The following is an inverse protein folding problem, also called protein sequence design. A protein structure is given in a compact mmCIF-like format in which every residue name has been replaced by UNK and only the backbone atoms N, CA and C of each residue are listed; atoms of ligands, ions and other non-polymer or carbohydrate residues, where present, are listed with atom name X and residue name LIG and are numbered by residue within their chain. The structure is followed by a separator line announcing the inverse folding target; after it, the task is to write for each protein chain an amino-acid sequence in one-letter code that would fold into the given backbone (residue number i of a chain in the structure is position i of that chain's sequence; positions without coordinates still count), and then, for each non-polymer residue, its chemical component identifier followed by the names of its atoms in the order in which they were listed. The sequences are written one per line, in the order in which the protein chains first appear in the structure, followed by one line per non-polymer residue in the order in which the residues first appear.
data_IF_395458353979
#
_entry.id   IF_395458353979
#
_cell.length_a   1.000
_cell.length_b   1.000
_cell.length_c   1.000
_cell.angle_alpha   90.00
_cell.angle_beta   90.00
_cell.angle_gamma   90.00
#
_symmetry.space_group_name_H-M   'P 1'
#
loop_
_entity.id
_entity.type
_entity.pdbx_description
1 polymer ?
#
# COMPACT_ATOMS: atom_id res chain seq x y z
N UNK A 1 -15.93 47.09 -23.42
CA UNK A 1 -14.61 45.65 -23.12
C UNK A 1 -15.38 45.37 -21.66
N UNK A 2 -15.86 44.13 -21.87
CA UNK A 2 -16.08 43.41 -21.22
C UNK A 2 -16.15 41.86 -21.49
N UNK A 3 -15.02 41.47 -20.77
CA UNK A 3 -14.34 39.83 -21.14
C UNK A 3 -15.46 39.09 -20.38
N UNK A 4 -15.92 38.57 -21.12
CA UNK A 4 -16.86 37.18 -20.74
C UNK A 4 -15.95 35.97 -19.90
N UNK A 5 -15.70 35.63 -19.19
CA UNK A 5 -14.52 34.35 -18.02
C UNK A 5 -15.98 33.57 -18.30
N UNK A 6 -16.20 32.69 -19.41
CA UNK A 6 -16.33 31.31 -19.32
C UNK A 6 -16.01 30.34 -18.47
N UNK A 7 -16.64 30.22 -17.68
CA UNK A 7 -16.76 29.04 -17.07
C UNK A 7 -16.17 27.50 -17.18
N UNK A 8 -15.00 27.25 -17.82
CA UNK A 8 -15.15 26.43 -18.47
C UNK A 8 -15.37 25.07 -17.60
N UNK A 9 -16.69 24.53 -17.89
CA UNK A 9 -16.98 23.40 -17.07
C UNK A 9 -15.63 22.04 -17.45
N UNK A 10 -15.08 21.83 -16.97
CA UNK A 10 -14.03 20.43 -17.16
C UNK A 10 -15.03 19.02 -17.70
N UNK A 11 -15.12 19.08 -18.91
CA UNK A 11 -15.74 17.55 -19.42
C UNK A 11 -15.00 16.64 -19.55
N UNK A 12 -14.64 16.43 -18.19
CA UNK A 12 -13.94 15.00 -18.27
C UNK A 12 -14.34 14.08 -17.52
N UNK A 13 -14.50 12.93 -17.77
CA UNK A 13 -14.89 11.75 -16.14
C UNK A 13 -13.96 11.65 -15.74
N UNK A 14 -13.97 10.69 -14.52
CA UNK A 14 -12.37 10.54 -13.64
C UNK A 14 -11.48 10.12 -14.27
N UNK A 15 -10.33 10.48 -14.15
CA UNK A 15 -9.04 10.47 -15.10
C UNK A 15 -8.54 9.45 -14.88
N UNK A 16 -8.83 8.78 -13.06
CA UNK A 16 -8.37 7.20 -12.87
C UNK A 16 -9.48 6.74 -12.29
N UNK A 17 -9.67 5.00 -12.04
CA UNK A 17 -10.69 4.82 -11.38
C UNK A 17 -10.18 3.95 -10.21
N UNK A 18 -10.42 4.31 -9.56
CA UNK A 18 -9.23 3.63 -7.75
C UNK A 18 -10.46 1.77 -7.81
N UNK A 19 -9.90 0.67 -7.42
CA UNK A 19 -9.94 -0.02 -8.02
C UNK A 19 -10.02 -1.03 -6.47
N UNK A 20 -8.93 -0.20 -5.54
CA UNK A 20 -8.51 -0.91 -3.97
C UNK A 20 -7.83 -0.91 -3.73
N UNK A 21 -7.36 -0.93 -2.90
CA UNK A 21 -5.60 -0.77 -1.97
C UNK A 21 -5.08 -1.98 -2.15
N UNK A 22 -4.20 -2.32 -2.87
CA UNK A 22 -3.22 -2.97 -3.13
C UNK A 22 -2.18 -3.18 -1.71
N UNK A 23 -1.49 -2.41 -1.08
CA UNK A 23 -1.30 -2.66 -0.02
C UNK A 23 -0.26 -1.47 0.52
N UNK A 24 0.06 -1.31 2.27
CA UNK A 24 0.39 -0.40 2.85
C UNK A 24 1.67 -0.81 3.72
N UNK A 25 2.48 0.36 3.26
CA UNK A 25 4.16 0.09 3.81
C UNK A 25 4.39 1.03 5.43
N UNK A 26 4.67 -0.19 6.07
CA UNK A 26 4.55 0.60 7.36
C UNK A 26 6.46 1.16 8.01
N UNK A 27 6.38 2.21 8.27
CA UNK A 27 7.53 2.35 9.01
C UNK A 27 7.65 1.72 10.51
N UNK A 28 8.08 0.97 11.26
CA UNK A 28 7.80 0.43 12.56
C UNK A 28 9.67 0.59 13.04
N UNK A 29 9.04 0.45 14.65
CA UNK A 29 9.97 0.99 15.61
C UNK A 29 11.16 -0.57 15.68
N UNK A 30 10.51 -1.36 14.72
CA UNK A 30 10.87 -2.82 15.44
C UNK A 30 10.12 -4.02 14.60
N UNK A 31 10.87 -4.22 13.51
CA UNK A 31 10.78 -5.15 12.53
C UNK A 31 10.12 -6.44 12.76
N UNK A 32 11.27 -6.97 13.63
CA UNK A 32 10.79 -8.36 14.28
C UNK A 32 9.29 -8.56 14.92
N UNK A 33 9.51 -7.47 16.09
CA UNK A 33 8.15 -7.20 17.04
C UNK A 33 6.72 -7.71 16.31
N UNK A 34 7.02 -6.85 15.03
CA UNK A 34 5.73 -6.24 14.14
C UNK A 34 5.34 -7.64 13.40
N UNK A 35 6.20 -8.19 13.12
CA UNK A 35 6.19 -9.60 12.23
C UNK A 35 5.41 -10.65 13.31
N UNK A 36 6.57 -10.90 14.68
CA UNK A 36 5.24 -11.80 15.28
C UNK A 36 3.69 -11.60 15.65
N UNK A 37 3.44 -10.17 16.00
CA UNK A 37 2.23 -9.93 16.19
C UNK A 37 1.37 -9.80 14.82
N UNK A 38 1.90 -9.74 13.74
CA UNK A 38 0.96 -9.84 12.43
C UNK A 38 0.65 -11.51 12.17
N UNK A 39 1.96 -12.46 12.38
CA UNK A 39 1.98 -13.59 11.39
C UNK A 39 1.55 -14.31 13.23
N UNK A 40 2.06 -14.58 14.15
CA UNK A 40 2.04 -15.44 15.39
C UNK A 40 0.33 -15.46 15.54
N UNK A 41 0.05 -13.47 16.10
CA UNK A 41 -1.12 -13.47 16.93
C UNK A 41 -2.15 -13.10 16.00
N UNK A 42 -1.86 -12.68 15.05
CA UNK A 42 -2.95 -12.15 14.09
C UNK A 42 -3.40 -13.67 12.70
N UNK A 43 -2.27 -14.31 12.99
CA UNK A 43 -2.17 -15.57 11.32
C UNK A 43 -2.15 -15.34 10.39
N UNK A 44 -1.31 -14.06 9.82
CA UNK A 44 -1.53 -13.88 8.56
C UNK A 44 -0.10 -13.90 7.97
N UNK A 45 0.17 -14.73 6.61
CA UNK A 45 0.99 -15.25 6.15
C UNK A 45 2.20 -14.36 5.76
N UNK A 46 3.41 -14.77 5.97
CA UNK A 46 4.52 -14.26 5.76
C UNK A 46 4.90 -14.06 4.40
N UNK A 47 5.97 -12.94 3.75
CA UNK A 47 6.14 -13.16 2.33
C UNK A 47 7.63 -12.72 2.80
N UNK A 48 8.84 -13.46 1.93
CA UNK A 48 10.02 -12.69 1.61
C UNK A 48 10.84 -12.46 3.17
N UNK A 49 10.20 -12.74 4.48
CA UNK A 49 11.04 -12.81 5.37
C UNK A 49 12.83 -12.86 5.55
N UNK A 50 13.17 -14.53 4.67
CA UNK A 50 14.41 -14.74 4.83
C UNK A 50 14.99 -13.83 3.90
N UNK A 51 14.83 -13.32 2.91
CA UNK A 51 15.50 -12.24 1.78
C UNK A 51 15.91 -11.06 2.82
N UNK A 52 14.82 -10.67 3.32
CA UNK A 52 14.77 -9.14 4.26
C UNK A 52 16.09 -8.98 5.22
N UNK A 53 15.80 -10.59 5.84
CA UNK A 53 17.06 -10.83 7.04
C UNK A 53 18.79 -10.69 6.44
N UNK A 54 18.38 -11.36 4.91
CA UNK A 54 19.63 -11.30 4.27
C UNK A 54 19.89 -9.79 3.84
N UNK A 55 19.38 -8.99 4.09
CA UNK A 55 19.52 -7.70 3.38
C UNK A 55 19.48 -7.92 1.74
N UNK A 56 19.21 -8.80 1.19
CA UNK A 56 19.15 -9.09 0.05
C UNK A 56 17.54 -7.99 -0.56
N UNK A 57 16.51 -7.86 0.47
CA UNK A 57 15.34 -6.81 -0.28
C UNK A 57 15.06 -5.90 1.04
N UNK A 58 14.52 -4.46 0.75
CA UNK A 58 14.15 -3.70 1.62
C UNK A 58 13.57 -3.63 3.13
N UNK A 59 12.44 -4.94 3.02
CA UNK A 59 11.27 -4.74 3.86
C UNK A 59 10.30 -6.04 3.74
N UNK A 60 10.59 -6.62 4.69
CA UNK A 60 9.41 -8.45 4.70
C UNK A 60 8.26 -7.65 4.72
N UNK A 61 6.83 -8.24 3.58
CA UNK A 61 5.55 -8.28 4.54
C UNK A 61 4.60 -9.06 5.18
N UNK A 62 3.46 -9.25 4.84
CA UNK A 62 2.25 -9.73 5.30
C UNK A 62 1.53 -9.85 4.71
N UNK A 63 0.27 -11.20 4.07
CA UNK A 63 -0.29 -11.06 3.56
C UNK A 63 -1.54 -11.49 4.17
N UNK A 64 -2.78 -10.41 3.64
CA UNK A 64 -4.14 -10.30 4.31
C UNK A 64 -4.70 -11.32 3.53
N UNK A 65 -4.96 -11.39 1.89
CA UNK A 65 -6.19 -12.23 1.53
C UNK A 65 -5.54 -12.53 0.48
N UNK A 66 -5.91 -13.30 -0.83
CA UNK A 66 -5.21 -14.26 -1.91
C UNK A 66 -5.04 -13.03 -3.19
N UNK A 67 -5.67 -12.06 -2.90
CA UNK A 67 -5.44 -11.20 -3.95
C UNK A 67 -4.34 -10.59 -3.66
N UNK A 68 -3.63 -9.63 -4.39
CA UNK A 68 -2.71 -8.41 -4.24
C UNK A 68 -2.07 -7.82 -2.79
#
# INVERSE_FOLDING_TARGET
MTENYGSSRVVGGPLVKITELDHIGLRVKDVEASLRFYSELLGLKTERVDEWRKGEIGFPSVRLNADT
#
